data_IF_463376849792
#
_entry.id   IF_463376849792
#
_cell.length_a   1.000
_cell.length_b   1.000
_cell.length_c   1.000
_cell.angle_alpha   90.00
_cell.angle_beta   90.00
_cell.angle_gamma   90.00
#
_symmetry.space_group_name_H-M   'P 1'
#
loop_
_entity.id
_entity.type
_entity.pdbx_description
1 polymer ?
#
# COMPACT_ATOMS: atom_id res chain seq x y z
N UNK A 1 -41.37 20.61 -84.91
CA UNK A 1 -39.66 20.93 -84.79
C UNK A 1 -39.08 20.29 -83.95
N UNK A 2 -38.54 19.19 -84.31
CA UNK A 2 -36.82 19.25 -84.91
C UNK A 2 -36.13 20.05 -84.20
N UNK A 3 -35.05 19.37 -83.65
CA UNK A 3 -33.59 18.91 -83.88
C UNK A 3 -33.12 18.01 -82.99
N UNK A 4 -32.51 17.06 -83.50
CA UNK A 4 -31.32 16.61 -83.29
C UNK A 4 -30.38 17.84 -83.47
N UNK A 5 -29.48 17.46 -82.70
CA UNK A 5 -27.67 18.08 -83.44
C UNK A 5 -26.76 17.42 -82.42
N UNK A 6 -25.80 16.66 -83.05
CA UNK A 6 -24.95 15.55 -83.14
C UNK A 6 -23.43 15.84 -83.90
N UNK A 7 -22.74 16.30 -82.98
CA UNK A 7 -21.22 16.38 -83.44
C UNK A 7 -20.50 16.42 -82.39
N UNK A 8 -19.21 15.21 -82.11
CA UNK A 8 -18.30 15.05 -83.10
C UNK A 8 -17.24 15.68 -82.49
N UNK A 9 -15.83 14.98 -82.52
CA UNK A 9 -15.02 15.04 -82.28
C UNK A 9 -13.84 14.72 -81.07
N UNK A 10 -13.08 13.35 -81.14
CA UNK A 10 -12.35 13.24 -80.45
C UNK A 10 -10.78 13.72 -80.09
N UNK A 11 -10.22 13.83 -79.06
CA UNK A 11 -8.96 14.05 -78.97
C UNK A 11 -8.39 13.11 -77.08
N UNK A 12 -7.62 11.89 -77.76
CA UNK A 12 -6.82 11.68 -76.98
C UNK A 12 -5.78 12.69 -75.85
N UNK A 13 -5.60 12.41 -74.61
CA UNK A 13 -4.73 12.84 -73.56
C UNK A 13 -4.97 12.14 -72.36
N UNK A 14 -4.09 10.69 -72.23
CA UNK A 14 -2.76 10.72 -71.97
C UNK A 14 -2.79 9.96 -70.34
N UNK A 15 -2.68 9.22 -69.87
CA UNK A 15 -3.25 8.21 -68.94
C UNK A 15 -2.17 9.27 -67.24
N UNK A 16 -2.52 9.30 -66.47
CA UNK A 16 -2.20 8.98 -65.06
C UNK A 16 -2.89 8.31 -63.94
N UNK A 17 -3.76 7.54 -64.58
CA UNK A 17 -4.42 6.53 -63.44
C UNK A 17 -2.74 5.61 -62.48
N UNK A 18 -2.86 6.70 -61.02
CA UNK A 18 -1.82 5.64 -60.51
C UNK A 18 -2.60 4.78 -59.75
N UNK A 19 -2.34 3.56 -60.48
CA UNK A 19 -2.41 2.47 -59.53
C UNK A 19 -2.13 2.71 -58.15
N UNK A 20 -3.14 2.94 -57.27
CA UNK A 20 -2.89 2.22 -55.53
C UNK A 20 -3.10 0.60 -55.93
N UNK A 21 -1.36 0.48 -56.06
CA UNK A 21 -1.87 -1.79 -55.84
C UNK A 21 -1.19 -1.07 -54.52
N UNK A 22 -1.88 -0.82 -53.14
CA UNK A 22 -2.07 -1.26 -52.19
C UNK A 22 -2.29 -2.86 -52.12
N UNK A 23 -2.05 -3.43 -52.98
CA UNK A 23 -2.04 -5.34 -52.88
C UNK A 23 -1.23 -5.37 -51.83
N UNK A 24 -1.51 -5.77 -50.54
CA UNK A 24 -1.08 -5.74 -49.67
C UNK A 24 -0.75 -7.29 -49.33
N UNK A 25 0.66 -7.82 -49.85
CA UNK A 25 -0.05 -9.21 -49.53
C UNK A 25 -0.52 -9.75 -49.35
N UNK A 26 -1.53 -10.66 -49.92
CA UNK A 26 -2.12 -11.97 -48.65
C UNK A 26 -1.95 -12.20 -47.38
N UNK A 27 -0.52 -12.16 -47.46
CA UNK A 27 0.36 -13.09 -46.93
C UNK A 27 0.46 -12.24 -45.40
N UNK A 28 0.84 -10.56 -45.83
CA UNK A 28 1.03 -9.53 -44.71
C UNK A 28 -0.60 -9.44 -44.21
N UNK A 29 -1.77 -9.25 -44.89
CA UNK A 29 -3.07 -9.28 -44.35
C UNK A 29 -3.94 -10.52 -43.71
N UNK A 30 -3.09 -11.90 -44.12
CA UNK A 30 -3.05 -12.98 -42.95
C UNK A 30 -2.32 -12.75 -41.37
N UNK A 31 -1.01 -12.52 -41.75
CA UNK A 31 -0.60 -11.88 -40.35
C UNK A 31 -0.70 -10.78 -39.37
N UNK A 32 -1.57 -9.65 -40.21
CA UNK A 32 -2.44 -8.54 -39.49
C UNK A 32 -3.50 -8.92 -38.63
N UNK A 33 -4.18 -10.34 -38.60
CA UNK A 33 -5.74 -11.39 -38.80
C UNK A 33 -5.20 -11.96 -37.99
N UNK A 34 -4.16 -12.64 -37.75
CA UNK A 34 -3.24 -13.85 -36.43
C UNK A 34 -2.89 -12.73 -35.84
N UNK A 35 -2.87 -11.38 -35.45
CA UNK A 35 -2.12 -10.87 -34.54
C UNK A 35 -3.22 -10.33 -33.81
N UNK A 36 -4.32 -10.09 -34.61
CA UNK A 36 -5.74 -9.49 -33.91
C UNK A 36 -6.30 -10.37 -32.86
N UNK A 37 -6.01 -11.45 -33.88
CA UNK A 37 -6.74 -12.74 -32.73
C UNK A 37 -6.45 -13.23 -32.09
N UNK A 38 -4.85 -13.29 -31.84
CA UNK A 38 -3.75 -13.58 -30.36
C UNK A 38 -3.83 -12.52 -29.47
N UNK A 39 -4.32 -10.98 -30.18
CA UNK A 39 -4.71 -9.97 -28.89
C UNK A 39 -6.07 -10.37 -28.54
N UNK A 40 -6.73 -10.48 -28.99
CA UNK A 40 -8.15 -10.58 -28.53
C UNK A 40 -8.20 -12.00 -27.52
N UNK A 41 -7.11 -13.02 -28.05
CA UNK A 41 -7.04 -14.24 -27.29
C UNK A 41 -6.23 -13.95 -25.90
N UNK A 42 -5.63 -13.07 -25.98
CA UNK A 42 -4.55 -12.74 -24.96
C UNK A 42 -5.80 -11.40 -24.18
N UNK A 43 -6.55 -10.67 -24.51
CA UNK A 43 -7.14 -10.37 -23.81
C UNK A 43 -8.34 -11.04 -22.70
N UNK A 44 -9.01 -11.78 -23.64
CA UNK A 44 -10.17 -12.77 -23.35
C UNK A 44 -9.12 -13.19 -21.67
N UNK A 45 -7.87 -14.24 -21.91
CA UNK A 45 -7.29 -14.85 -21.00
C UNK A 45 -6.84 -13.91 -19.87
N UNK A 46 -6.51 -12.51 -19.99
CA UNK A 46 -6.22 -11.62 -19.22
C UNK A 46 -7.42 -11.19 -18.42
N UNK A 47 -8.81 -11.13 -19.00
CA UNK A 47 -9.98 -10.91 -18.51
C UNK A 47 -10.48 -12.40 -17.93
N UNK A 48 -10.14 -13.66 -18.18
CA UNK A 48 -10.59 -15.09 -17.52
C UNK A 48 -9.48 -15.09 -15.98
N UNK A 49 -8.22 -14.90 -16.18
CA UNK A 49 -7.06 -14.69 -14.96
C UNK A 49 -7.84 -13.98 -13.61
N UNK A 50 -8.98 -12.83 -14.39
CA UNK A 50 -8.94 -11.73 -13.00
C UNK A 50 -10.17 -11.77 -12.66
N UNK A 51 -11.05 -12.45 -13.37
CA UNK A 51 -12.56 -12.84 -12.76
C UNK A 51 -12.12 -14.37 -12.14
N UNK A 52 -11.39 -14.66 -12.40
CA UNK A 52 -11.16 -16.30 -11.68
C UNK A 52 -10.44 -15.61 -10.67
N UNK A 53 -9.32 -14.80 -10.35
CA UNK A 53 -8.70 -14.33 -8.92
C UNK A 53 -9.69 -13.63 -8.09
N UNK A 54 -10.53 -12.94 -8.64
CA UNK A 54 -11.44 -12.11 -7.88
C UNK A 54 -12.56 -13.33 -7.98
N UNK A 55 -13.46 -14.08 -8.39
CA UNK A 55 -14.14 -15.45 -7.88
C UNK A 55 -13.44 -15.83 -7.11
N UNK A 56 -11.95 -16.73 -6.59
CA UNK A 56 -11.29 -17.00 -5.69
C UNK A 56 -11.49 -16.25 -4.55
N UNK A 57 -11.43 -15.35 -4.71
CA UNK A 57 -11.04 -14.01 -3.46
C UNK A 57 -12.59 -13.55 -3.01
N UNK A 58 -13.66 -13.75 -3.65
CA UNK A 58 -15.21 -13.23 -3.33
C UNK A 58 -15.48 -14.40 -2.78
N UNK A 59 -15.47 -16.05 -3.41
CA UNK A 59 -16.07 -17.48 -3.00
C UNK A 59 -15.56 -17.50 -1.58
N UNK A 60 -14.23 -17.06 -0.95
CA UNK A 60 -13.93 -18.13 0.31
C UNK A 60 -14.30 -16.45 1.18
N UNK A 61 -14.09 -15.20 0.64
CA UNK A 61 -14.64 -14.36 1.80
C UNK A 61 -13.71 -13.83 2.75
N UNK A 62 -12.64 -14.48 2.98
CA UNK A 62 -11.53 -14.48 4.03
C UNK A 62 -10.62 -13.53 3.64
N UNK A 63 -9.96 -13.93 2.41
CA UNK A 63 -8.93 -12.82 2.12
C UNK A 63 -9.47 -11.32 1.85
N UNK A 64 -10.77 -11.58 0.98
CA UNK A 64 -11.19 -9.61 1.18
C UNK A 64 -11.43 -9.22 2.43
N UNK A 65 -11.92 -10.46 3.42
CA UNK A 65 -12.18 -9.82 4.82
C UNK A 65 -11.02 -9.28 5.19
N UNK A 66 -10.02 -10.52 5.39
CA UNK A 66 -8.61 -10.00 5.82
C UNK A 66 -8.48 -8.45 5.14
N UNK A 67 -8.32 -8.27 4.04
CA UNK A 67 -7.46 -7.15 3.59
C UNK A 67 -8.28 -5.88 3.87
N UNK A 68 -10.27 -6.50 4.02
CA UNK A 68 -10.41 -4.73 4.30
C UNK A 68 -10.52 -4.39 5.89
N UNK A 69 -10.23 -5.57 6.97
CA UNK A 69 -9.85 -5.36 8.15
C UNK A 69 -8.30 -4.62 8.37
N UNK A 70 -7.30 -4.73 7.31
CA UNK A 70 -6.05 -4.82 7.19
C UNK A 70 -5.75 -2.56 6.99
N UNK A 71 -6.57 -2.71 6.25
CA UNK A 71 -7.32 -1.56 5.42
C UNK A 71 -7.85 -0.48 6.47
N UNK A 72 -8.92 -1.20 6.94
CA UNK A 72 -9.89 -0.57 8.38
C UNK A 72 -8.78 0.12 9.53
N UNK A 73 -7.60 -0.83 9.42
CA UNK A 73 -6.81 -0.45 10.48
C UNK A 73 -5.72 0.51 10.30
N UNK A 74 -5.35 0.71 9.34
CA UNK A 74 -4.54 1.23 8.54
C UNK A 74 -5.28 2.70 8.60
N UNK A 75 -6.16 3.17 7.75
CA UNK A 75 -6.66 3.87 7.76
C UNK A 75 -7.49 5.00 9.08
N UNK A 76 -7.26 4.15 9.84
CA UNK A 76 -8.18 4.51 12.00
C UNK A 76 -7.03 5.34 12.18
N UNK A 77 -5.46 4.57 11.93
CA UNK A 77 -4.55 4.80 11.97
C UNK A 77 -3.73 6.04 11.79
N UNK A 78 -4.19 6.31 10.43
CA UNK A 78 -4.15 7.71 9.50
C UNK A 78 -4.86 8.69 10.06
N UNK A 79 -6.13 8.37 10.54
CA UNK A 79 -7.14 9.65 11.23
C UNK A 79 -6.80 9.88 12.25
N UNK A 80 -6.70 8.87 13.29
CA UNK A 80 -6.48 8.91 14.73
C UNK A 80 -5.18 8.41 15.08
N UNK A 81 -4.07 8.66 15.02
CA UNK A 81 -2.92 9.31 15.19
C UNK A 81 -1.77 9.77 14.13
N UNK A 82 -1.96 10.79 13.88
CA UNK A 82 -1.55 11.53 13.13
C UNK A 82 -0.08 11.87 13.51
N UNK A 83 0.56 11.94 14.58
CA UNK A 83 1.49 11.96 14.89
C UNK A 83 2.87 10.97 14.94
N UNK A 84 2.28 9.37 15.54
CA UNK A 84 2.50 8.19 14.90
C UNK A 84 2.89 8.48 13.56
N UNK A 85 2.55 8.60 13.14
CA UNK A 85 2.36 8.54 11.49
C UNK A 85 3.39 9.47 10.87
N UNK A 86 3.50 10.45 11.59
CA UNK A 86 4.36 11.32 11.07
C UNK A 86 5.64 10.82 11.78
N UNK A 87 5.94 10.30 12.51
CA UNK A 87 7.04 9.85 13.07
C UNK A 87 7.57 8.76 12.27
N UNK A 88 6.77 7.68 12.27
CA UNK A 88 6.85 6.53 11.27
C UNK A 88 7.26 6.79 10.02
N UNK A 89 6.73 8.10 9.24
CA UNK A 89 7.20 8.84 7.76
C UNK A 89 8.41 9.13 7.87
N UNK A 90 8.84 9.94 9.31
CA UNK A 90 10.70 10.66 9.12
C UNK A 90 11.00 9.40 9.06
N UNK A 91 10.89 8.26 10.04
CA UNK A 91 11.72 6.94 10.01
C UNK A 91 11.94 6.32 8.49
N UNK A 92 10.99 6.29 8.11
CA UNK A 92 11.35 5.66 6.68
C UNK A 92 12.01 6.22 5.85
N UNK A 93 11.75 7.95 5.67
CA UNK A 93 12.49 8.43 5.05
C UNK A 93 14.05 8.88 5.23
N UNK A 94 14.32 8.95 6.48
CA UNK A 94 15.99 8.41 7.15
C UNK A 94 16.07 7.35 6.55
N UNK A 95 15.60 6.05 6.48
CA UNK A 95 15.92 5.13 5.78
C UNK A 95 16.41 4.92 4.89
N UNK A 96 15.70 5.65 3.74
CA UNK A 96 15.84 5.57 2.47
C UNK A 96 17.10 7.05 1.76
N UNK A 97 16.96 7.56 2.39
CA UNK A 97 18.14 8.77 2.66
C UNK A 97 19.15 8.69 3.16
N UNK A 98 19.43 7.49 4.18
CA UNK A 98 20.58 7.07 4.28
C UNK A 98 21.16 5.80 3.28
N UNK A 99 19.93 4.95 2.18
CA UNK A 99 20.51 4.24 1.30
C UNK A 99 21.13 4.67 0.79
N UNK A 100 20.94 5.60 -0.32
CA UNK A 100 21.19 5.91 -1.64
C UNK A 100 22.66 6.94 -1.27
N UNK A 101 22.85 7.61 -0.27
CA UNK A 101 23.81 8.99 0.00
C UNK A 101 25.15 8.11 0.72
N UNK A 102 24.88 6.95 0.99
CA UNK A 102 26.72 6.00 1.44
C UNK A 102 26.15 4.98 2.07
N UNK A 103 27.41 3.78 1.06
CA UNK A 103 28.20 2.85 1.55
C UNK A 103 28.73 3.03 3.15
N UNK A 104 28.06 3.49 3.85
CA UNK A 104 28.37 3.88 5.27
C UNK A 104 27.16 2.74 5.73
N UNK A 105 27.93 1.35 6.57
CA UNK A 105 27.25 0.67 7.45
C UNK A 105 26.68 1.48 8.75
N UNK A 106 25.70 2.00 8.78
CA UNK A 106 24.89 2.56 9.40
C UNK A 106 24.90 1.40 11.10
N UNK A 107 25.55 2.31 11.80
CA UNK A 107 26.72 0.95 13.38
C UNK A 107 25.27 1.16 13.99
N UNK A 108 24.40 0.14 13.94
CA UNK A 108 22.93 -0.80 14.75
C UNK A 108 22.85 -0.63 16.07
N UNK A 109 24.03 0.76 16.87
CA UNK A 109 24.36 0.65 17.97
C UNK A 109 23.15 1.49 18.69
N UNK A 110 22.37 2.23 17.70
CA UNK A 110 21.23 3.30 18.18
C UNK A 110 19.71 2.78 18.41
N UNK A 111 19.84 1.21 17.46
CA UNK A 111 18.79 1.15 17.20
C UNK A 111 17.68 0.65 18.13
N UNK A 112 18.21 -0.04 19.59
CA UNK A 112 17.09 -0.46 20.32
C UNK A 112 17.27 0.10 21.69
N UNK A 113 16.38 0.75 22.93
CA UNK A 113 16.00 1.34 23.92
C UNK A 113 16.84 0.04 24.86
N UNK A 114 17.47 0.65 26.35
CA UNK A 114 18.49 -0.55 27.06
C UNK A 114 16.96 -1.30 27.03
N UNK A 115 15.33 -1.23 27.46
CA UNK A 115 14.35 -1.99 27.93
C UNK A 115 14.17 -2.73 26.92
N UNK A 116 14.21 -2.43 26.08
CA UNK A 116 14.16 -3.52 24.23
C UNK A 116 14.75 -4.26 24.29
N UNK A 117 16.25 -3.71 24.10
CA UNK A 117 17.25 -4.96 24.02
C UNK A 117 17.22 -5.72 25.01
N UNK A 118 16.75 -5.71 26.89
CA UNK A 118 16.61 -7.05 27.54
C UNK A 118 15.66 -7.52 27.54
N UNK A 119 14.32 -6.95 26.65
CA UNK A 119 13.58 -7.84 26.74
C UNK A 119 13.48 -8.85 25.62
N UNK A 120 14.15 -8.33 24.13
CA UNK A 120 14.49 -8.75 23.28
C UNK A 120 15.45 -10.21 23.96
N UNK A 121 16.50 -9.87 24.54
CA UNK A 121 17.90 -11.13 24.94
C UNK A 121 16.85 -11.96 25.59
N UNK A 122 16.18 -11.69 26.85
CA UNK A 122 15.15 -12.71 27.51
C UNK A 122 13.92 -13.51 26.26
N UNK A 123 13.81 -12.99 25.69
CA UNK A 123 12.45 -13.87 24.66
C UNK A 123 13.27 -14.62 24.31
N UNK A 124 15.11 -14.49 22.97
CA UNK A 124 15.46 -15.26 22.56
C UNK A 124 16.04 -15.98 23.71
N UNK A 125 16.80 -16.00 25.18
CA UNK A 125 17.29 -17.21 25.52
C UNK A 125 15.96 -18.29 26.01
N UNK A 126 14.85 -17.59 25.97
CA UNK A 126 13.71 -18.52 26.19
C UNK A 126 13.28 -19.23 24.98
N UNK A 127 13.37 -18.63 23.80
CA UNK A 127 13.27 -19.61 22.40
C UNK A 127 15.02 -20.92 22.11
N UNK A 128 15.61 -20.11 22.26
CA UNK A 128 16.80 -21.30 22.29
C UNK A 128 16.79 -22.16 23.26
N UNK A 129 16.50 -22.35 24.85
CA UNK A 129 16.24 -23.20 25.79
C UNK A 129 15.12 -24.37 24.85
N UNK A 130 13.95 -23.96 24.52
CA UNK A 130 12.93 -24.59 23.79
C UNK A 130 13.45 -25.21 22.88
N UNK A 131 14.61 -24.72 21.70
CA UNK A 131 15.14 -25.29 20.58
C UNK A 131 16.10 -26.42 20.99
N UNK A 132 16.64 -26.67 22.00
CA UNK A 132 17.66 -27.31 22.74
C UNK A 132 17.08 -28.19 22.88
N UNK A 133 15.78 -28.07 23.51
CA UNK A 133 15.06 -29.37 24.26
C UNK A 133 14.27 -30.25 23.00
N UNK A 134 14.25 -29.58 21.75
CA UNK A 134 13.42 -30.09 20.78
C UNK A 134 14.30 -30.60 20.18
N UNK A 135 15.67 -30.26 20.07
CA UNK A 135 16.69 -30.85 19.44
C UNK A 135 16.75 -30.22 18.06
N UNK A 136 16.65 -29.09 17.99
CA UNK A 136 16.17 -27.77 16.62
C UNK A 136 17.69 -27.28 16.51
N UNK A 137 18.61 -28.15 16.07
CA UNK A 137 19.86 -27.61 15.97
C UNK A 137 20.00 -26.22 15.29
N UNK A 138 19.85 -26.19 13.81
CA UNK A 138 19.75 -25.26 12.72
C UNK A 138 18.78 -23.88 13.24
N UNK A 139 17.66 -24.04 14.09
CA UNK A 139 17.06 -22.99 14.39
C UNK A 139 17.55 -22.41 16.17
N UNK A 140 18.18 -23.10 16.77
CA UNK A 140 18.84 -22.88 18.20
C UNK A 140 20.19 -21.79 17.62
N UNK A 141 21.21 -22.33 16.91
CA UNK A 141 22.04 -21.74 15.97
C UNK A 141 21.48 -20.39 15.91
N UNK A 142 20.56 -20.32 14.55
CA UNK A 142 19.98 -18.75 14.26
C UNK A 142 19.46 -17.95 15.40
N UNK A 143 18.80 -18.40 16.80
CA UNK A 143 18.73 -17.51 17.82
C UNK A 143 20.06 -17.33 19.00
N UNK A 144 21.22 -18.43 18.61
CA UNK A 144 22.33 -18.74 19.56
C UNK A 144 22.68 -16.63 18.70
N UNK A 145 23.16 -16.62 17.48
CA UNK A 145 23.48 -15.85 16.94
C UNK A 145 22.80 -14.14 17.09
N UNK A 146 21.57 -14.08 16.77
CA UNK A 146 20.81 -13.16 17.33
C UNK A 146 20.97 -12.86 19.01
N UNK A 147 21.69 -13.53 19.90
CA UNK A 147 21.46 -12.94 21.03
C UNK A 147 23.28 -13.10 21.28
N UNK A 148 24.06 -13.16 20.67
CA UNK A 148 25.38 -12.69 20.23
C UNK A 148 25.78 -11.31 19.86
N UNK A 149 24.57 -11.24 18.81
CA UNK A 149 24.60 -9.85 17.99
C UNK A 149 24.27 -8.80 18.89
N UNK A 150 23.01 -8.84 19.88
CA UNK A 150 22.31 -7.90 20.46
C UNK A 150 23.32 -7.47 21.36
N UNK A 151 24.54 -8.92 22.02
CA UNK A 151 25.34 -8.51 23.35
C UNK A 151 26.24 -7.90 22.70
N UNK A 152 26.68 -7.86 21.51
CA UNK A 152 27.85 -6.85 21.23
C UNK A 152 27.33 -5.65 20.98
N UNK A 153 26.32 -5.13 20.45
CA UNK A 153 25.28 -4.03 20.59
C UNK A 153 25.03 -3.37 21.90
N UNK A 154 25.38 -4.40 22.76
CA UNK A 154 25.82 -3.73 24.52
C UNK A 154 27.16 -2.94 24.82
N UNK A 155 28.43 -3.55 24.55
CA UNK A 155 29.37 -3.94 24.20
C UNK A 155 29.92 -2.48 24.07
N UNK A 156 29.46 -1.99 22.56
CA UNK A 156 29.46 -0.76 22.04
C UNK A 156 29.93 0.44 22.50
N UNK A 157 30.50 0.49 23.80
CA UNK A 157 30.09 1.94 24.50
C UNK A 157 30.41 2.97 23.35
N UNK A 158 29.31 4.22 24.14
CA UNK A 158 29.47 4.87 23.21
C UNK A 158 30.88 6.43 23.65
N UNK A 159 31.58 6.94 22.89
CA UNK A 159 32.57 7.92 22.91
C UNK A 159 32.00 8.81 24.03
N UNK A 160 32.73 8.88 24.92
CA UNK A 160 32.51 10.37 26.07
C UNK A 160 32.44 11.46 25.06
N UNK A 161 31.16 11.74 25.23
CA UNK A 161 31.06 13.46 24.08
C UNK A 161 31.66 14.70 25.02
N UNK A 162 32.86 14.87 24.47
CA UNK A 162 33.15 16.20 25.04
C UNK A 162 32.61 17.03 24.82
N UNK A 163 31.97 18.11 25.61
CA UNK A 163 31.10 19.76 25.62
C UNK A 163 31.87 20.29 24.58
N UNK A 164 31.44 20.30 23.58
CA UNK A 164 31.71 21.56 22.22
C UNK A 164 30.60 22.42 22.86
N UNK A 165 30.86 23.80 23.02
CA UNK A 165 30.03 24.72 23.48
C UNK A 165 30.62 25.55 22.07
N UNK A 166 29.91 25.65 20.78
CA UNK A 166 29.95 26.68 19.60
C UNK A 166 28.70 27.11 19.01
N UNK A 167 28.51 28.47 19.66
CA UNK A 167 27.90 29.03 18.89
C UNK A 167 27.49 29.43 17.33
N UNK A 168 26.46 29.35 16.60
CA UNK A 168 26.43 29.66 15.47
C UNK A 168 25.23 29.72 14.74
N UNK A 169 24.64 30.90 15.07
CA UNK A 169 23.69 31.26 14.64
C UNK A 169 23.88 31.60 12.78
N UNK A 170 22.77 31.17 12.09
CA UNK A 170 22.02 31.65 11.04
C UNK A 170 20.59 31.25 10.62
N UNK A 171 19.97 31.99 10.29
CA UNK A 171 18.82 32.36 9.96
C UNK A 171 18.73 31.83 8.93
N UNK A 172 17.80 30.76 8.49
CA UNK A 172 16.76 30.43 7.58
C UNK A 172 15.67 29.48 7.52
N UNK A 173 14.65 30.46 6.76
CA UNK A 173 13.23 30.72 6.83
C UNK A 173 12.79 29.48 6.19
N UNK A 174 12.48 28.85 6.78
CA UNK A 174 10.90 27.39 6.36
C UNK A 174 9.91 27.77 7.25
N UNK A 175 9.61 28.53 7.12
CA UNK A 175 8.21 28.54 7.38
C UNK A 175 7.32 27.24 7.54
N UNK A 176 7.66 26.51 8.71
CA UNK A 176 6.30 25.33 9.48
C UNK A 176 5.64 26.24 9.98
N UNK A 177 4.38 26.17 9.54
CA UNK A 177 3.34 26.43 10.20
C UNK A 177 3.09 26.02 11.50
N UNK A 178 3.22 26.74 12.82
CA UNK A 178 3.49 26.41 13.69
C UNK A 178 1.50 26.28 14.26
N UNK A 179 1.40 24.64 13.78
CA UNK A 179 -0.16 24.05 13.82
C UNK A 179 0.40 23.38 15.29
N UNK A 180 -0.29 24.32 16.08
CA UNK A 180 -0.68 24.29 17.95
C UNK A 180 -0.08 22.76 18.34
N UNK A 181 0.76 22.07 19.26
CA UNK A 181 0.26 20.68 18.67
C UNK A 181 -0.44 20.24 20.00
N UNK A 182 -1.09 21.13 21.01
CA UNK A 182 -1.73 20.32 22.03
C UNK A 182 -2.94 19.44 21.82
N UNK A 183 -3.83 19.35 21.10
CA UNK A 183 -5.42 19.08 20.46
C UNK A 183 -4.96 17.92 19.90
N UNK A 184 -4.00 17.16 19.36
CA UNK A 184 -3.61 15.75 18.89
C UNK A 184 -4.32 14.59 19.60
N UNK A 185 -5.66 14.22 19.31
CA UNK A 185 -5.73 13.27 19.81
C UNK A 185 -5.34 11.74 19.61
N UNK A 186 -4.29 11.18 20.15
CA UNK A 186 -3.64 9.99 20.10
C UNK A 186 -4.22 9.34 21.15
N UNK A 187 -5.09 8.36 20.58
CA UNK A 187 -5.71 6.90 21.24
C UNK A 187 -4.59 5.91 21.27
N UNK A 188 -5.11 5.12 22.22
CA UNK A 188 -4.45 4.27 22.61
C UNK A 188 -4.91 2.89 21.78
N UNK A 189 -3.89 1.72 21.39
CA UNK A 189 -3.74 0.45 20.36
C UNK A 189 -5.21 -0.32 21.08
N UNK A 190 -5.41 -0.32 22.32
CA UNK A 190 -6.76 -0.92 22.57
C UNK A 190 -8.17 -0.60 22.00
N UNK A 191 -8.10 1.25 22.57
CA UNK A 191 -9.48 1.86 21.58
C UNK A 191 -9.35 2.08 20.39
N UNK A 192 -8.35 1.36 19.25
CA UNK A 192 -8.35 1.77 18.06
C UNK A 192 -8.91 0.23 17.89
N UNK A 193 -8.30 -0.66 18.75
CA UNK A 193 -9.08 -1.88 18.45
C UNK A 193 -11.07 -1.96 19.07
N UNK A 194 -11.18 -1.54 19.36
CA UNK A 194 -12.37 -1.56 19.83
C UNK A 194 -13.55 -0.24 18.67
N UNK A 195 -12.83 0.55 18.01
CA UNK A 195 -13.43 1.33 17.25
C UNK A 195 -13.02 0.71 16.20
N UNK A 196 -12.44 -0.27 15.34
CA UNK A 196 -12.34 -1.07 14.42
C UNK A 196 -13.66 -2.06 14.28
N UNK A 197 -13.31 -2.53 15.58
CA UNK A 197 -14.69 -3.71 15.98
C UNK A 197 -16.17 -3.07 15.84
N UNK A 198 -16.13 -1.54 16.26
CA UNK A 198 -17.58 -1.19 15.74
C UNK A 198 -17.81 -1.09 13.98
N UNK A 199 -16.68 -0.59 13.58
CA UNK A 199 -17.27 -0.58 12.21
C UNK A 199 -16.98 -2.26 11.41
N UNK A 200 -16.05 -3.22 12.03
CA UNK A 200 -16.22 -4.24 11.21
C UNK A 200 -17.18 -4.95 11.41
N UNK A 201 -18.92 -5.10 12.44
CA UNK A 201 -20.22 -5.41 12.31
C UNK A 201 -20.31 -5.17 10.86
N UNK A 202 -20.57 -3.61 10.74
CA UNK A 202 -21.58 -3.12 9.98
C UNK A 202 -21.47 -3.33 8.25
N UNK A 203 -20.24 -2.94 8.33
CA UNK A 203 -19.56 -2.90 7.04
C UNK A 203 -19.88 -4.30 6.37
N UNK A 204 -20.06 -5.25 6.76
CA UNK A 204 -20.42 -6.71 6.41
C UNK A 204 -21.79 -6.89 6.64
N UNK A 205 -22.53 -5.91 7.24
CA UNK A 205 -24.55 -5.92 7.62
C UNK A 205 -24.64 -5.42 6.10
N UNK A 206 -25.53 -6.41 5.71
CA UNK A 206 -25.99 -5.54 4.01
C UNK A 206 -26.85 -4.80 4.18
N UNK A 207 -27.71 -5.02 5.19
CA UNK A 207 -29.06 -3.66 5.31
C UNK A 207 -28.38 -2.20 6.42
N UNK A 208 -27.11 -2.35 6.80
CA UNK A 208 -26.66 -1.36 7.53
C UNK A 208 -26.26 -0.43 6.35
N UNK A 209 -27.00 1.26 6.09
CA UNK A 209 -26.72 2.07 5.17
C UNK A 209 -26.18 2.96 6.36
N UNK A 210 -26.22 2.80 7.56
CA UNK A 210 -25.58 4.12 8.46
C UNK A 210 -25.10 3.25 9.80
N UNK A 211 -23.57 4.41 10.32
CA UNK A 211 -24.01 3.60 12.19
C UNK A 211 -24.33 4.74 12.74
N UNK A 212 -25.17 4.65 13.52
CA UNK A 212 -25.30 5.69 14.65
C UNK A 212 -24.45 5.56 15.99
N UNK A 213 -24.39 6.54 16.59
CA UNK A 213 -23.57 6.85 17.58
C UNK A 213 -24.46 5.83 18.49
N UNK A 214 -25.61 6.09 18.90
CA UNK A 214 -26.45 5.26 19.72
C UNK A 214 -26.66 4.00 19.68
N UNK A 215 -26.04 3.21 18.59
CA UNK A 215 -25.61 1.52 18.96
C UNK A 215 -24.44 1.77 19.52
N UNK A 216 -23.58 2.18 19.50
CA UNK A 216 -22.13 1.95 19.73
C UNK A 216 -22.42 1.93 21.49
N UNK A 217 -21.46 0.76 22.29
CA UNK A 217 -21.08 0.39 22.80
C UNK A 217 -20.08 0.77 23.84
N UNK A 218 -19.68 2.43 23.58
CA UNK A 218 -18.26 3.24 23.89
C UNK A 218 -19.28 4.21 24.70
N UNK A 219 -19.01 3.94 25.87
CA UNK A 219 -19.79 5.30 26.73
C UNK A 219 -18.67 6.56 26.75
N UNK A 220 -17.50 6.97 26.06
CA UNK A 220 -16.49 7.66 26.18
C UNK A 220 -16.39 7.98 24.75
N UNK A 221 -17.03 7.60 23.39
CA UNK A 221 -17.11 7.79 22.29
C UNK A 221 -16.64 9.59 21.82
N UNK A 222 -16.16 9.73 21.73
CA UNK A 222 -15.90 11.36 21.08
C UNK A 222 -15.84 11.82 19.93
N UNK A 223 -16.86 13.19 19.70
CA UNK A 223 -17.09 13.21 18.43
C UNK A 223 -16.13 12.74 17.53
N UNK A 224 -15.02 13.30 17.00
CA UNK A 224 -13.89 12.92 16.48
C UNK A 224 -14.11 11.78 16.32
N UNK A 225 -13.82 10.57 17.55
CA UNK A 225 -13.97 9.45 16.71
C UNK A 225 -14.62 8.66 16.38
N UNK A 226 -16.01 9.34 16.79
CA UNK A 226 -17.20 8.78 15.90
C UNK A 226 -16.87 9.44 14.07
N UNK A 227 -17.17 10.89 14.21
CA UNK A 227 -16.48 10.99 12.41
C UNK A 227 -16.07 10.68 11.75
N UNK A 228 -14.74 10.13 12.39
CA UNK A 228 -13.62 9.29 11.66
C UNK A 228 -14.39 7.87 10.84
N UNK A 229 -15.37 7.71 12.32
CA UNK A 229 -15.57 6.40 12.15
C UNK A 229 -16.38 5.76 10.85
N UNK A 230 -17.04 7.56 10.66
CA UNK A 230 -18.89 7.78 9.67
C UNK A 230 -17.98 7.26 8.50
N UNK A 231 -16.87 8.36 8.52
CA UNK A 231 -16.56 8.59 6.78
C UNK A 231 -16.09 7.66 6.55
N UNK A 232 -15.29 6.81 7.42
CA UNK A 232 -14.57 4.83 6.82
C UNK A 232 -15.27 4.09 6.86
N UNK A 233 -16.40 4.37 7.03
CA UNK A 233 -17.39 3.25 6.93
C UNK A 233 -18.18 3.85 6.07
N UNK A 234 -18.61 5.00 5.09
CA UNK A 234 -19.35 5.80 3.89
C UNK A 234 -18.41 4.72 2.53
N UNK A 235 -17.17 5.43 3.10
CA UNK A 235 -16.12 5.03 1.77
C UNK A 235 -15.96 3.55 1.61
N UNK A 236 -15.76 2.78 3.21
CA UNK A 236 -15.52 1.39 2.35
C UNK A 236 -16.85 0.55 1.87
N UNK A 237 -18.25 0.80 2.80
CA UNK A 237 -19.01 0.17 2.07
C UNK A 237 -19.37 0.39 1.10
N UNK A 238 -18.94 1.37 0.19
CA UNK A 238 -19.27 1.14 -1.10
C UNK A 238 -18.34 0.43 -2.54
N UNK A 239 -17.28 -0.22 -1.53
CA UNK A 239 -16.78 -1.50 -1.97
C UNK A 239 -16.35 -2.70 -1.95
N UNK A 240 -17.29 -3.15 -0.98
CA UNK A 240 -17.78 -4.28 -0.53
C UNK A 240 -18.78 -4.76 -1.34
N UNK A 241 -18.93 -5.47 -2.03
CA UNK A 241 -19.72 -6.13 -3.31
C UNK A 241 -21.01 -6.25 -2.44
N UNK A 242 -22.10 -6.23 -2.78
CA UNK A 242 -23.16 -6.49 -2.26
C UNK A 242 -23.36 -7.86 -2.66
N UNK A 243 -23.52 -9.06 -1.92
CA UNK A 243 -24.22 -10.64 -1.97
C UNK A 243 -25.41 -10.17 -2.50
N UNK A 244 -25.16 -10.05 -4.09
CA UNK A 244 -26.97 -10.20 -4.62
C UNK A 244 -27.10 -11.60 -4.92
N UNK A 245 -28.05 -12.06 -4.62
CA UNK A 245 -28.90 -13.41 -4.54
C UNK A 245 -28.05 -14.51 -5.53
#
# INVERSE_FOLDING_TARGET
>A
MYEQVQAGGTSQAGNSSQPTDNNISSEVQHIFAEAKDFNVTIKKSVIAQFSTNLDIMYKNGERLKSAIEKTLRILLKLHIQPKKERIRRKYINELQTTSDASHTVVTENSIFSRNKKRSLLNKYRKQLHKYQEKNKTTKADKIARKIEHIKELQWKKKPKRKKAVAKVDNTDQDVETVIEEDDEVNISGRRLAKLKGILKSPLYNHDAEMINKQDIEISDLSEKEFSVCFMLFSLLKQYIPQKDL
#
